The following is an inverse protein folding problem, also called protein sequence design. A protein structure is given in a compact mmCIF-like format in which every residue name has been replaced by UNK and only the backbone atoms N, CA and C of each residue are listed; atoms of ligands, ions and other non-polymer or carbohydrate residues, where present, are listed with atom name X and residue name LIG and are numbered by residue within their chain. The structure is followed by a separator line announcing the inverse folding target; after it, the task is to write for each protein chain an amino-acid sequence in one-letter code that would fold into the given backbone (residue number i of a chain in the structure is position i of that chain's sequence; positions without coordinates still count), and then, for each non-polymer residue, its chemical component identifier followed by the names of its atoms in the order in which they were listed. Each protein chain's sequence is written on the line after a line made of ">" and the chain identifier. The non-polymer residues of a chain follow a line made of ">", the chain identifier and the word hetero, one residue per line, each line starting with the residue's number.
data_IF_648875541526
#
_entry.id   IF_648875541526
#
_cell.length_a   1.000
_cell.length_b   1.000
_cell.length_c   1.000
_cell.angle_alpha   90.00
_cell.angle_beta   90.00
_cell.angle_gamma   90.00
#
_symmetry.space_group_name_H-M   'P 1'
#
loop_
_entity.id
_entity.type
_entity.pdbx_description
1 polymer ?
#
# COMPACT_ATOMS: atom_id res chain seq x y z
N UNK A 1 -38.12 -14.64 -59.54
CA UNK A 1 -38.81 -15.55 -60.01
C UNK A 1 -37.95 -17.14 -59.92
N UNK A 2 -38.42 -18.24 -59.47
CA UNK A 2 -37.99 -19.65 -59.22
C UNK A 2 -37.27 -19.51 -58.03
N UNK A 3 -38.01 -19.99 -57.13
CA UNK A 3 -38.29 -21.07 -56.78
C UNK A 3 -37.60 -22.56 -56.22
N UNK A 4 -37.74 -22.66 -54.80
CA UNK A 4 -37.02 -24.14 -54.34
C UNK A 4 -36.57 -25.20 -55.05
N UNK A 5 -35.82 -26.04 -54.05
CA UNK A 5 -36.63 -27.22 -53.60
C UNK A 5 -35.22 -28.44 -52.86
N UNK A 6 -35.38 -29.14 -52.03
CA UNK A 6 -34.92 -30.13 -51.33
C UNK A 6 -33.44 -30.97 -51.37
N UNK A 7 -33.07 -30.58 -50.77
CA UNK A 7 -31.95 -31.48 -50.13
C UNK A 7 -32.54 -32.70 -49.26
N UNK A 8 -32.06 -34.28 -49.62
CA UNK A 8 -31.64 -35.24 -48.48
C UNK A 8 -30.79 -36.29 -49.59
N UNK A 9 -29.87 -37.44 -48.36
CA UNK A 9 -29.54 -38.28 -48.83
C UNK A 9 -27.92 -38.38 -49.03
N UNK A 10 -26.89 -38.84 -47.96
CA UNK A 10 -26.63 -40.43 -47.68
C UNK A 10 -25.71 -39.83 -46.45
N UNK A 11 -25.81 -41.18 -46.01
CA UNK A 11 -24.79 -41.17 -44.57
C UNK A 11 -23.68 -42.38 -45.48
N UNK A 12 -22.58 -42.61 -45.21
CA UNK A 12 -21.33 -43.67 -44.72
C UNK A 12 -20.33 -43.57 -43.49
N UNK A 13 -20.10 -44.81 -43.07
CA UNK A 13 -19.40 -44.84 -41.23
C UNK A 13 -18.24 -45.30 -41.98
N UNK A 14 -17.06 -44.28 -41.58
CA UNK A 14 -16.11 -45.18 -41.39
C UNK A 14 -14.89 -45.92 -40.29
N UNK A 15 -14.98 -46.76 -40.62
CA UNK A 15 -14.53 -47.51 -39.04
C UNK A 15 -12.42 -47.16 -39.41
N UNK A 16 -12.20 -47.32 -38.26
CA UNK A 16 -10.57 -47.27 -38.18
C UNK A 16 -9.46 -48.01 -37.53
N UNK A 17 -8.90 -49.11 -38.36
CA UNK A 17 -8.20 -49.81 -37.85
C UNK A 17 -6.89 -49.51 -37.06
N UNK A 18 -7.15 -50.44 -36.17
CA UNK A 18 -5.54 -50.33 -35.12
C UNK A 18 -4.40 -51.21 -35.72
N UNK A 19 -3.19 -50.48 -35.80
CA UNK A 19 -2.45 -51.06 -35.98
C UNK A 19 -1.19 -50.81 -34.61
N UNK A 20 -0.59 -52.54 -34.02
CA UNK A 20 0.39 -52.39 -33.19
C UNK A 20 1.54 -52.50 -33.41
N UNK A 21 2.73 -51.61 -32.77
CA UNK A 21 3.79 -51.94 -32.95
C UNK A 21 4.65 -52.28 -31.55
N UNK A 22 5.36 -53.68 -31.26
CA UNK A 22 6.06 -53.78 -30.45
C UNK A 22 7.06 -53.33 -29.90
N UNK A 23 7.93 -52.77 -28.83
CA UNK A 23 9.08 -52.83 -28.85
C UNK A 23 9.85 -53.48 -27.43
N UNK A 24 10.35 -54.44 -27.55
CA UNK A 24 11.45 -55.43 -26.78
C UNK A 24 12.23 -54.35 -25.59
N UNK A 25 12.13 -55.02 -24.26
CA UNK A 25 12.40 -54.42 -23.60
C UNK A 25 14.32 -54.05 -23.05
N UNK A 26 14.39 -53.09 -22.30
CA UNK A 26 15.77 -53.06 -21.68
C UNK A 26 15.72 -53.33 -20.25
N UNK A 27 15.92 -54.06 -19.62
CA UNK A 27 15.75 -54.39 -18.16
C UNK A 27 16.53 -53.15 -17.58
N UNK A 28 16.49 -52.20 -16.94
CA UNK A 28 17.14 -50.99 -15.77
C UNK A 28 16.89 -51.58 -14.59
N UNK A 29 17.85 -51.96 -13.75
CA UNK A 29 17.80 -52.62 -12.13
C UNK A 29 17.70 -51.96 -11.43
N UNK A 30 16.16 -51.94 -10.24
CA UNK A 30 15.71 -50.70 -9.34
C UNK A 30 16.71 -50.25 -8.21
N UNK A 31 16.73 -49.46 -7.96
CA UNK A 31 17.48 -48.58 -6.68
C UNK A 31 16.03 -48.04 -6.11
N UNK A 32 15.50 -48.57 -5.41
CA UNK A 32 14.25 -48.01 -4.38
C UNK A 32 15.08 -46.91 -3.21
N UNK A 33 14.71 -45.87 -4.02
CA UNK A 33 15.12 -44.79 -3.04
C UNK A 33 13.65 -44.80 -2.33
N UNK A 34 13.47 -44.57 -1.18
CA UNK A 34 11.98 -44.65 -0.29
C UNK A 34 12.31 -43.01 0.13
N UNK A 35 11.88 -42.62 -0.70
CA UNK A 35 11.67 -40.39 -0.66
C UNK A 35 10.00 -40.58 -0.22
N UNK A 36 9.58 -40.68 0.67
CA UNK A 36 8.17 -40.16 1.03
C UNK A 36 8.08 -38.46 0.28
N UNK A 37 7.89 -38.42 -0.81
CA UNK A 37 7.21 -36.68 -1.04
C UNK A 37 6.09 -36.87 -0.48
N UNK A 38 6.30 -36.71 0.34
CA UNK A 38 4.71 -35.81 1.09
C UNK A 38 4.63 -34.58 -0.06
N UNK A 39 3.36 -34.56 -0.92
CA UNK A 39 2.87 -32.83 -1.45
C UNK A 39 3.24 -31.93 -0.36
N UNK A 40 3.11 -30.93 -0.90
CA UNK A 40 3.17 -29.81 0.04
C UNK A 40 1.79 -29.72 0.60
N UNK A 41 1.82 -29.05 1.67
CA UNK A 41 0.34 -29.33 2.03
C UNK A 41 -0.63 -27.69 1.58
N UNK A 42 -1.20 -27.73 1.18
CA UNK A 42 -2.04 -26.72 0.87
C UNK A 42 -2.33 -25.92 1.75
N UNK A 43 -1.78 -24.37 1.66
CA UNK A 43 -1.67 -23.12 2.53
C UNK A 43 -3.21 -23.20 2.97
N UNK A 44 -3.69 -23.86 3.86
CA UNK A 44 -5.01 -23.20 4.61
C UNK A 44 -4.99 -21.99 4.92
N UNK A 45 -5.90 -20.96 4.44
CA UNK A 45 -6.41 -19.83 4.65
C UNK A 45 -6.49 -19.57 6.59
N UNK A 46 -5.74 -18.10 6.83
CA UNK A 46 -5.29 -18.08 8.27
C UNK A 46 -6.96 -18.17 9.04
N UNK A 47 -6.64 -18.98 10.09
CA UNK A 47 -7.88 -18.62 11.28
C UNK A 47 -7.74 -17.13 11.60
N UNK A 48 -9.01 -16.27 11.35
CA UNK A 48 -9.51 -15.27 11.55
C UNK A 48 -8.38 -14.60 13.03
N UNK A 49 -9.06 -15.22 14.01
CA UNK A 49 -8.31 -14.94 15.40
C UNK A 49 -7.30 -15.23 15.41
N UNK A 50 -5.88 -15.91 14.26
CA UNK A 50 -4.67 -16.06 14.47
C UNK A 50 -3.76 -14.41 13.89
N UNK A 51 -4.42 -13.35 13.16
CA UNK A 51 -4.03 -12.36 12.93
C UNK A 51 -3.99 -11.23 13.91
N UNK A 52 -4.37 -11.66 15.16
CA UNK A 52 -4.11 -10.72 16.56
C UNK A 52 -2.53 -10.69 16.88
N UNK A 53 -2.22 -9.53 16.97
CA UNK A 53 -0.66 -9.26 17.21
C UNK A 53 -0.18 -9.04 15.38
N UNK A 54 -0.51 -9.19 14.64
CA UNK A 54 -0.11 -9.31 13.67
C UNK A 54 -0.33 -8.24 12.52
N UNK A 55 0.33 -7.72 11.60
CA UNK A 55 0.05 -6.63 10.61
C UNK A 55 -1.17 -6.83 9.52
N UNK A 56 -2.18 -6.12 9.79
CA UNK A 56 -3.03 -6.55 9.25
C UNK A 56 -3.35 -6.56 7.61
N UNK A 57 -3.69 -7.44 7.47
CA UNK A 57 -4.07 -7.86 5.22
C UNK A 57 -3.94 -6.42 4.65
N UNK A 58 -3.60 -5.70 3.72
CA UNK A 58 -3.67 -4.24 3.14
C UNK A 58 -4.65 -4.62 1.82
N UNK A 59 -5.73 -3.44 2.21
CA UNK A 59 -6.67 -3.79 1.17
C UNK A 59 -6.63 -2.31 0.55
N UNK A 60 -7.56 -2.34 -0.59
CA UNK A 60 -7.74 -1.35 -1.47
C UNK A 60 -8.92 -1.84 -1.69
N UNK A 61 -10.10 -1.62 -1.58
CA UNK A 61 -11.79 -1.85 -1.94
C UNK A 61 -12.10 -0.65 -2.68
N UNK A 62 -13.55 -1.11 -3.51
CA UNK A 62 -14.26 0.02 -4.47
C UNK A 62 -15.53 0.29 -2.98
N UNK A 63 -15.55 1.03 -2.41
CA UNK A 63 -16.87 1.27 -1.81
C UNK A 63 -18.40 1.75 -2.76
N UNK A 64 -18.93 1.57 -2.26
CA UNK A 64 -20.53 2.30 -2.53
C UNK A 64 -20.73 2.80 -4.08
N UNK A 65 -19.62 3.83 -4.22
CA UNK A 65 -19.63 5.21 -4.91
C UNK A 65 -18.51 4.93 -5.99
N UNK A 66 -18.27 3.46 -6.16
CA UNK A 66 -16.91 3.04 -7.07
C UNK A 66 -15.44 3.71 -6.40
N UNK A 67 -15.73 4.49 -5.17
CA UNK A 67 -13.98 5.42 -4.66
C UNK A 67 -13.03 4.62 -4.05
N UNK A 68 -12.07 4.08 -4.23
CA UNK A 68 -10.98 3.29 -3.50
C UNK A 68 -11.08 3.86 -1.88
N UNK A 69 -10.83 2.42 -1.39
CA UNK A 69 -11.12 2.82 0.56
C UNK A 69 -9.86 2.22 0.78
N UNK A 70 -8.78 2.27 0.98
CA UNK A 70 -8.29 1.37 1.89
C UNK A 70 -7.03 1.05 2.94
N UNK A 71 -6.71 0.73 3.73
CA UNK A 71 -6.10 0.41 4.77
C UNK A 71 -5.09 1.57 5.36
N UNK A 72 -4.55 1.93 4.26
CA UNK A 72 -3.80 3.04 4.10
C UNK A 72 -3.65 4.65 4.37
N UNK A 73 -5.27 4.60 3.96
CA UNK A 73 -5.91 5.82 4.14
C UNK A 73 -6.76 6.40 5.68
N UNK A 74 -6.59 4.99 6.57
CA UNK A 74 -6.56 5.32 7.80
C UNK A 74 -5.29 5.47 8.79
N UNK A 75 -4.00 5.33 8.65
CA UNK A 75 -3.14 5.51 9.46
C UNK A 75 -3.48 6.14 10.50
N UNK A 76 -2.79 5.72 11.57
CA UNK A 76 -2.61 6.70 12.53
C UNK A 76 -4.44 6.78 13.56
N UNK A 77 -4.88 6.17 12.98
CA UNK A 77 -6.83 6.08 13.66
C UNK A 77 -6.98 4.21 13.51
N UNK A 78 -7.61 3.97 14.74
CA UNK A 78 -8.43 2.96 14.57
C UNK A 78 -9.14 1.92 13.31
N UNK A 79 -9.25 1.14 12.84
CA UNK A 79 -10.00 0.73 11.92
C UNK A 79 -10.65 -0.62 12.85
N UNK A 80 -12.31 -0.07 12.48
CA UNK A 80 -12.55 -1.32 12.82
C UNK A 80 -13.73 -1.74 11.29
N UNK A 81 -13.01 -2.99 10.89
CA UNK A 81 -13.08 -4.07 9.39
C UNK A 81 -14.58 -4.89 9.93
N UNK A 82 -15.94 -4.53 9.65
CA UNK A 82 -16.75 -5.09 9.78
C UNK A 82 -17.14 -6.35 8.84
N UNK A 83 -17.28 -7.92 8.68
CA UNK A 83 -17.32 -8.62 7.27
C UNK A 83 -18.70 -8.77 7.88
N UNK A 84 -19.81 -8.97 6.78
CA UNK A 84 -21.00 -9.52 7.01
C UNK A 84 -21.16 -10.65 5.54
N UNK A 85 -22.08 -11.36 5.74
CA UNK A 85 -22.31 -12.57 4.43
C UNK A 85 -23.14 -11.77 3.08
N UNK A 86 -23.92 -11.02 3.29
CA UNK A 86 -24.81 -10.71 2.03
C UNK A 86 -25.23 -9.16 2.46
N UNK A 87 -25.55 -8.66 1.60
CA UNK A 87 -26.19 -7.22 1.55
C UNK A 87 -27.71 -7.54 1.31
N UNK A 88 -28.35 -6.68 2.19
CA UNK A 88 -30.03 -6.66 2.26
C UNK A 88 -30.70 -7.97 2.65
N UNK A 89 -29.60 -9.02 3.45
CA UNK A 89 -30.47 -10.28 4.12
C UNK A 89 -30.81 -9.32 5.74
N UNK A 90 -31.47 -10.30 6.59
CA UNK A 90 -32.34 -9.07 7.87
C UNK A 90 -31.50 -9.36 8.70
N UNK A 91 -29.76 -10.06 8.97
CA UNK A 91 -29.45 -9.93 10.14
C UNK A 91 -27.67 -9.15 9.75
N UNK A 92 -27.90 -8.48 8.12
CA UNK A 92 -26.93 -7.82 7.65
C UNK A 92 -27.77 -6.35 7.59
N UNK A 93 -29.12 -6.05 7.59
CA UNK A 93 -29.56 -5.26 7.82
C UNK A 93 -29.49 -4.57 9.10
N UNK A 94 -29.48 -5.13 9.72
CA UNK A 94 -29.81 -5.08 11.61
C UNK A 94 -28.47 -4.25 11.42
N UNK A 95 -27.35 -5.18 11.15
CA UNK A 95 -25.70 -5.08 11.47
C UNK A 95 -25.15 -3.34 11.08
N UNK A 96 -25.57 -3.52 9.66
CA UNK A 96 -25.18 -2.30 8.92
C UNK A 96 -26.25 -0.75 9.21
N UNK A 97 -27.75 -1.14 9.76
CA UNK A 97 -27.98 0.02 10.20
C UNK A 97 -27.64 0.50 11.79
N UNK A 98 -27.43 -0.35 12.81
CA UNK A 98 -26.70 0.02 13.90
C UNK A 98 -25.24 0.80 13.38
N UNK A 99 -24.34 0.41 12.86
CA UNK A 99 -23.46 1.46 12.19
C UNK A 99 -24.06 2.79 11.67
N UNK A 100 -24.85 2.32 10.77
CA UNK A 100 -25.09 4.02 10.40
C UNK A 100 -25.83 4.54 11.28
N UNK A 101 -26.31 4.49 12.56
CA UNK A 101 -26.86 5.18 13.87
C UNK A 101 -25.53 5.78 14.54
N UNK A 102 -24.93 4.80 14.66
CA UNK A 102 -23.74 5.37 15.29
C UNK A 102 -22.52 5.66 14.54
N UNK A 103 -22.55 6.17 13.55
CA UNK A 103 -21.35 6.59 12.51
C UNK A 103 -20.45 7.73 13.12
N UNK A 104 -21.03 8.72 13.60
CA UNK A 104 -20.65 9.84 14.71
C UNK A 104 -19.60 9.19 15.37
N UNK A 105 -20.20 8.43 16.28
CA UNK A 105 -19.10 7.94 18.01
C UNK A 105 -18.03 7.21 17.15
N UNK A 106 -18.05 7.21 16.18
CA UNK A 106 -16.26 6.43 16.22
C UNK A 106 -15.72 7.26 15.72
N UNK A 107 -15.53 8.50 15.45
CA UNK A 107 -14.87 9.84 15.02
C UNK A 107 -14.26 10.49 16.66
N UNK A 108 -15.28 10.34 17.76
CA UNK A 108 -14.45 10.77 19.06
C UNK A 108 -13.77 9.83 19.27
N UNK A 109 -13.45 8.63 18.59
CA UNK A 109 -12.55 7.16 19.39
C UNK A 109 -11.06 7.53 18.00
N UNK A 110 -10.71 8.49 17.63
CA UNK A 110 -10.32 8.56 16.54
C UNK A 110 -10.15 7.00 15.70
N UNK A 111 -11.13 6.85 15.43
CA UNK A 111 -11.25 5.57 14.49
C UNK A 111 -12.43 5.78 13.47
N UNK A 112 -12.32 4.68 12.36
CA UNK A 112 -12.92 4.83 11.33
C UNK A 112 -13.24 3.79 11.20
N UNK A 113 -14.66 3.45 10.38
CA UNK A 113 -15.06 1.32 10.02
C UNK A 113 -15.39 1.42 8.74
N UNK A 114 -15.22 0.40 8.19
CA UNK A 114 -15.99 -0.12 7.07
C UNK A 114 -16.56 -1.15 7.45
N UNK A 115 -18.24 -1.43 6.25
CA UNK A 115 -18.64 -2.65 6.67
C UNK A 115 -18.10 -3.50 5.49
N UNK A 116 -17.97 -4.82 5.16
CA UNK A 116 -17.28 -5.76 4.12
C UNK A 116 -18.23 -6.87 3.43
N UNK A 117 -18.55 -6.92 2.21
CA UNK A 117 -18.72 -8.14 1.85
C UNK A 117 -18.73 -8.40 0.62
N UNK A 118 -18.91 -9.68 -0.16
CA UNK A 118 -18.12 -10.10 -0.96
C UNK A 118 -18.82 -9.91 -2.70
N UNK A 119 -20.21 -8.81 -2.36
CA UNK A 119 -21.03 -8.23 -3.73
C UNK A 119 -20.31 -6.92 -3.85
N UNK A 120 -20.96 -6.47 -4.91
CA UNK A 120 -20.35 -5.12 -5.99
C UNK A 120 -20.69 -3.87 -5.48
N UNK A 121 -19.67 -3.33 -5.30
CA UNK A 121 -20.75 -1.66 -5.77
C UNK A 121 -22.29 -1.24 -6.05
N UNK A 122 -22.58 -1.86 -6.76
CA UNK A 122 -23.83 -1.97 -7.27
C UNK A 122 -24.60 -1.98 -6.49
N UNK A 123 -24.17 -3.85 -6.00
CA UNK A 123 -25.25 -4.09 -4.45
C UNK A 123 -25.29 -3.14 -3.43
N UNK A 124 -23.95 -2.52 -2.89
CA UNK A 124 -23.81 -1.84 -1.71
C UNK A 124 -24.56 -0.81 -2.33
N UNK A 125 -24.55 0.10 -2.97
CA UNK A 125 -26.12 1.46 -3.26
C UNK A 125 -27.09 1.24 -3.04
N UNK A 126 -27.73 0.03 -3.95
CA UNK A 126 -28.63 -1.03 -3.47
C UNK A 126 -29.16 -0.76 -2.15
N UNK A 127 -28.51 -1.12 -1.78
CA UNK A 127 -28.73 -1.56 0.06
C UNK A 127 -28.41 -0.11 0.52
N UNK A 128 -27.56 0.94 0.28
CA UNK A 128 -27.81 1.76 1.32
C UNK A 128 -29.28 3.08 0.49
N UNK A 129 -29.39 2.78 -0.63
CA UNK A 129 -30.46 3.54 -0.58
C UNK A 129 -31.57 2.87 -0.61
N UNK A 130 -32.07 1.67 -0.14
CA UNK A 130 -32.62 0.90 0.22
C UNK A 130 -33.21 0.85 1.96
N UNK A 131 -32.29 0.81 2.52
CA UNK A 131 -31.90 0.74 4.12
C UNK A 131 -31.87 1.79 4.48
N UNK A 132 -31.49 3.14 3.99
CA UNK A 132 -31.08 4.42 4.56
C UNK A 132 -29.64 4.41 5.13
N UNK A 133 -28.54 3.34 4.40
CA UNK A 133 -27.24 3.31 5.05
C UNK A 133 -26.31 4.21 4.90
N UNK A 134 -25.88 5.40 5.84
CA UNK A 134 -25.06 6.29 5.48
C UNK A 134 -23.57 6.68 6.23
N UNK A 135 -23.36 4.97 6.28
CA UNK A 135 -21.42 4.96 6.30
C UNK A 135 -21.38 4.22 5.33
N UNK A 136 -19.85 3.96 5.32
CA UNK A 136 -19.11 3.29 4.26
C UNK A 136 -19.25 1.68 4.19
N UNK A 137 -19.57 1.39 3.14
CA UNK A 137 -19.91 -0.67 2.60
C UNK A 137 -18.13 -0.40 1.41
N UNK A 138 -17.51 -1.38 1.60
CA UNK A 138 -17.23 -1.53 0.86
C UNK A 138 -16.83 -3.29 -0.10
N UNK A 139 -17.16 -3.32 -1.11
CA UNK A 139 -17.23 -4.08 -2.06
C UNK A 139 -16.04 -5.13 -2.33
N UNK A 140 -15.81 -6.41 -1.82
CA UNK A 140 -14.58 -7.50 -2.05
C UNK A 140 -15.06 -8.90 -2.89
N UNK A 141 -15.32 -8.12 -4.45
CA UNK A 141 -15.83 -8.80 -5.76
C UNK A 141 -14.67 -10.25 -5.70
N UNK A 142 -14.77 -11.20 -5.49
CA UNK A 142 -14.68 -12.68 -5.63
C UNK A 142 -13.93 -12.74 -3.91
N UNK A 143 -14.14 -12.02 -3.28
CA UNK A 143 -13.56 -12.26 -1.41
C UNK A 143 -12.09 -12.04 -1.44
N UNK A 144 -10.99 -11.19 -2.10
CA UNK A 144 -9.49 -11.70 -1.92
C UNK A 144 -9.69 -10.76 -0.40
N UNK A 145 -9.68 -10.18 -0.28
CA UNK A 145 -9.19 -9.29 1.35
C UNK A 145 -10.34 -10.69 2.41
N UNK A 146 -11.39 -10.98 1.73
CA UNK A 146 -12.13 -11.92 2.87
C UNK A 146 -10.91 -13.24 2.97
N UNK A 147 -10.53 -13.54 1.90
CA UNK A 147 -9.33 -15.16 1.95
C UNK A 147 -8.85 -14.45 3.09
N UNK A 148 -7.73 -13.19 2.31
CA UNK A 148 -6.45 -12.69 3.60
C UNK A 148 -6.79 -12.76 4.76
N UNK A 149 -8.18 -12.03 5.36
CA UNK A 149 -8.65 -12.52 6.40
C UNK A 149 -9.04 -13.54 7.18
N UNK A 150 -8.97 -14.69 6.23
CA UNK A 150 -9.86 -15.69 6.74
C UNK A 150 -10.84 -16.13 7.25
N UNK A 151 -11.84 -15.22 6.57
CA UNK A 151 -13.19 -15.06 6.55
C UNK A 151 -14.20 -15.57 5.34
N UNK A 152 -13.36 -16.14 4.31
CA UNK A 152 -13.75 -16.13 3.03
C UNK A 152 -15.11 -17.67 3.24
N UNK A 153 -15.66 -18.29 2.50
CA UNK A 153 -16.83 -19.64 2.96
C UNK A 153 -16.78 -19.97 1.29
N UNK A 154 -15.92 -20.64 1.01
CA UNK A 154 -15.92 -21.62 0.23
C UNK A 154 -16.57 -22.22 -0.30
N UNK A 155 -18.18 -22.70 0.01
CA UNK A 155 -19.46 -23.08 -0.29
C UNK A 155 -20.35 -22.23 -0.68
N UNK A 156 -19.96 -21.12 -0.68
CA UNK A 156 -20.93 -19.98 -1.35
C UNK A 156 -20.59 -18.79 -1.25
N UNK A 157 -18.95 -18.17 -1.32
CA UNK A 157 -18.52 -17.12 -1.90
C UNK A 157 -18.84 -15.92 -1.17
N UNK A 158 -19.38 -15.98 0.15
CA UNK A 158 -19.32 -15.11 0.94
C UNK A 158 -18.39 -15.04 1.93
N UNK A 159 -18.69 -13.71 2.64
CA UNK A 159 -17.89 -14.25 3.75
C UNK A 159 -18.71 -14.07 4.93
N UNK A 160 -17.82 -14.81 6.45
CA UNK A 160 -18.29 -14.85 7.69
C UNK A 160 -18.31 -13.31 8.57
N UNK A 161 -19.45 -13.59 9.30
CA UNK A 161 -19.67 -12.28 9.85
C UNK A 161 -18.59 -12.31 10.90
N UNK A 162 -17.38 -11.43 10.77
CA UNK A 162 -16.10 -11.26 11.57
C UNK A 162 -15.99 -9.82 11.59
N UNK A 163 -15.36 -8.83 12.90
CA UNK A 163 -15.23 -8.06 13.11
C UNK A 163 -13.73 -7.80 13.46
N UNK A 164 -12.65 -7.06 13.24
CA UNK A 164 -11.32 -6.90 13.03
C UNK A 164 -11.22 -5.47 13.88
N UNK A 165 -10.44 -5.43 15.00
CA UNK A 165 -10.26 -4.24 15.35
C UNK A 165 -8.83 -3.91 15.27
N UNK A 166 -8.47 -2.98 13.89
CA UNK A 166 -7.18 -2.65 13.85
C UNK A 166 -6.26 -1.31 14.37
N UNK A 167 -5.09 -1.77 15.08
CA UNK A 167 -4.48 -0.32 16.14
C UNK A 167 -4.05 0.40 14.87
N UNK A 168 -3.85 2.00 15.53
CA UNK A 168 -2.94 2.53 14.34
C UNK A 168 -2.03 2.44 14.13
N UNK A 169 -1.24 1.68 14.95
CA UNK A 169 -0.08 0.97 14.10
C UNK A 169 -0.01 0.06 12.63
N UNK A 170 -1.33 -0.19 12.56
CA UNK A 170 -1.51 -1.20 11.33
C UNK A 170 -1.57 -2.50 12.04
N UNK A 171 -1.31 -2.70 13.05
CA UNK A 171 -1.54 -4.95 13.59
C UNK A 171 -3.03 -4.89 14.12
N UNK A 172 -3.60 -5.63 13.90
CA UNK A 172 -4.70 -6.63 14.19
C UNK A 172 -4.76 -6.55 16.30
N UNK A 173 -5.47 -5.77 16.70
CA UNK A 173 -5.17 -5.60 18.12
C UNK A 173 -6.45 -6.86 18.63
N UNK A 174 -7.11 -7.09 17.82
CA UNK A 174 -8.35 -7.64 18.38
C UNK A 174 -9.41 -8.17 17.32
N UNK A 175 -9.96 -9.53 17.34
CA UNK A 175 -11.19 -10.31 16.73
C UNK A 175 -12.44 -10.53 17.42
N UNK A 176 -13.38 -9.88 16.95
CA UNK A 176 -14.97 -10.20 17.15
C UNK A 176 -15.33 -11.79 16.48
N UNK A 177 -15.87 -12.67 16.61
CA UNK A 177 -16.66 -13.61 15.92
C UNK A 177 -18.20 -13.76 16.27
N UNK A 178 -18.04 -13.09 17.67
CA UNK A 178 -19.46 -13.24 18.14
C UNK A 178 -20.41 -12.05 18.36
N UNK A 179 -20.73 -11.50 16.93
CA UNK A 179 -21.44 -10.31 16.48
C UNK A 179 -23.02 -10.40 17.17
N UNK A 180 -23.45 -9.10 17.92
CA UNK A 180 -24.54 -9.30 17.58
C UNK A 180 -25.30 -8.47 16.91
N UNK A 181 -26.09 -8.82 15.97
CA UNK A 181 -26.00 -8.02 14.68
C UNK A 181 -26.97 -6.34 15.02
N UNK A 182 -28.34 -6.44 16.06
CA UNK A 182 -28.64 -5.47 16.60
C UNK A 182 -27.82 -4.44 17.11
N UNK A 183 -26.81 -4.52 17.98
CA UNK A 183 -26.18 -4.04 18.52
C UNK A 183 -24.58 -4.46 18.55
N UNK A 184 -24.16 -4.28 16.85
CA UNK A 184 -22.85 -4.57 16.39
C UNK A 184 -22.17 -3.11 16.68
N UNK A 185 -22.98 -2.15 16.49
CA UNK A 185 -21.60 -0.70 16.50
C UNK A 185 -21.20 -0.47 17.82
N UNK A 186 -22.53 -0.58 18.90
CA UNK A 186 -22.07 -0.18 20.31
C UNK A 186 -20.88 -1.38 20.86
N UNK A 187 -21.34 -2.29 20.56
CA UNK A 187 -20.76 -3.15 21.44
C UNK A 187 -19.07 -3.32 20.19
N UNK A 188 -19.00 -2.22 18.97
CA UNK A 188 -17.74 -1.87 18.54
C UNK A 188 -16.92 -1.20 19.32
N UNK A 189 -17.97 0.09 19.47
CA UNK A 189 -17.29 0.88 20.06
C UNK A 189 -17.12 0.39 21.68
N UNK A 190 -17.62 -0.23 22.29
CA UNK A 190 -17.27 -0.55 24.08
C UNK A 190 -15.63 -1.52 23.82
N UNK A 191 -15.94 -2.25 22.84
CA UNK A 191 -14.75 -3.18 22.58
C UNK A 191 -13.33 -1.90 22.15
N UNK A 192 -13.44 -0.79 20.97
CA UNK A 192 -12.38 -0.13 20.57
C UNK A 192 -12.24 0.70 22.07
N UNK A 193 -13.07 0.93 22.78
CA UNK A 193 -12.81 2.11 24.26
C UNK A 193 -11.68 1.09 25.02
N UNK A 194 -11.83 -0.42 25.25
CA UNK A 194 -11.46 -0.93 25.71
C UNK A 194 -9.91 -1.08 25.03
N UNK A 195 -10.21 -1.53 24.22
CA UNK A 195 -8.63 -1.46 23.30
C UNK A 195 -7.63 -0.14 23.25
N UNK A 196 -8.10 0.94 23.66
CA UNK A 196 -7.67 2.14 23.43
C UNK A 196 -6.67 2.33 24.44
N UNK A 197 -7.73 1.71 25.55
CA UNK A 197 -6.92 2.24 26.82
C UNK A 197 -5.88 1.16 27.36
N UNK A 198 -5.64 -0.15 27.03
CA UNK A 198 -4.77 -1.07 26.72
C UNK A 198 -3.83 -0.42 25.98
N UNK A 199 -3.97 0.11 25.08
CA UNK A 199 -3.30 0.30 23.94
C UNK A 199 -2.47 1.56 23.88
N UNK A 200 -2.78 2.78 24.79
CA UNK A 200 -2.34 3.53 25.31
C UNK A 200 -1.68 3.36 26.02
N UNK A 201 -1.22 2.50 27.35
CA UNK A 201 -0.17 1.67 28.04
C UNK A 201 1.34 1.29 27.33
N UNK A 202 1.06 0.85 26.00
CA UNK A 202 2.25 0.77 25.07
C UNK A 202 2.96 1.54 24.32
N UNK A 203 2.27 2.77 24.31
CA UNK A 203 3.24 3.87 23.19
C UNK A 203 3.43 5.22 24.46
N UNK A 204 4.19 5.97 24.58
CA UNK A 204 4.24 6.97 25.02
C UNK A 204 3.45 8.18 24.22
N UNK A 205 2.36 8.56 25.47
CA UNK A 205 1.49 9.70 25.08
C UNK A 205 2.90 10.84 24.78
N UNK A 206 2.72 11.20 23.51
CA UNK A 206 3.40 12.26 23.16
C UNK A 206 3.43 12.44 21.80
N UNK A 207 2.24 11.47 20.82
CA UNK A 207 2.08 12.38 19.31
C UNK A 207 0.64 11.91 18.91
N UNK A 208 -0.11 13.50 19.54
CA UNK A 208 -0.91 14.02 18.70
C UNK A 208 -0.54 15.28 17.78
N UNK A 209 0.59 14.56 17.13
CA UNK A 209 0.72 15.58 15.74
C UNK A 209 -1.09 15.97 14.83
N UNK A 210 -1.02 17.58 14.51
CA UNK A 210 -2.88 18.10 14.07
C UNK A 210 -2.72 17.51 12.93
N UNK A 211 -3.84 16.60 12.63
CA UNK A 211 -3.95 16.13 10.95
C UNK A 211 -4.35 17.71 9.87
N UNK A 212 -3.18 18.64 9.43
CA UNK A 212 -3.45 18.99 8.37
C UNK A 212 -3.51 17.61 7.15
N UNK A 213 -5.06 18.22 6.50
CA UNK A 213 -5.79 17.95 5.48
C UNK A 213 -4.31 17.56 4.84
N UNK A 214 -4.63 16.52 4.21
CA UNK A 214 -4.06 15.83 2.90
C UNK A 214 -4.41 16.63 1.61
N UNK A 215 -3.10 17.60 1.19
CA UNK A 215 -3.54 18.64 0.17
C UNK A 215 -3.26 17.47 -1.46
N UNK A 216 -4.76 17.26 -1.92
CA UNK A 216 -5.10 16.93 -3.36
C UNK A 216 -3.94 17.67 -4.91
N UNK A 217 -2.79 16.80 -5.30
CA UNK A 217 -2.06 16.99 -6.66
C UNK A 217 -0.68 17.05 -5.92
N UNK A 218 0.21 17.64 -6.56
CA UNK A 218 2.29 17.56 -6.30
C UNK A 218 2.11 18.41 -5.11
N UNK A 219 2.83 18.65 -4.25
CA UNK A 219 3.53 19.06 -3.41
C UNK A 219 3.76 20.49 -4.11
N UNK A 220 3.51 21.84 -4.06
CA UNK A 220 4.08 22.99 -4.23
C UNK A 220 4.70 23.33 -3.22
N UNK A 221 5.53 24.30 -3.69
CA UNK A 221 6.48 25.02 -2.64
C UNK A 221 5.86 25.85 -2.06
N UNK A 222 6.01 25.81 -0.55
CA UNK A 222 5.22 26.19 0.64
C UNK A 222 4.10 25.46 1.15
N UNK A 223 3.95 24.21 0.63
CA UNK A 223 2.81 23.96 1.35
C UNK A 223 3.64 22.40 2.03
N UNK A 224 2.38 21.99 2.86
CA UNK A 224 2.96 20.72 3.86
C UNK A 224 3.25 19.83 2.96
N UNK A 225 4.01 18.57 2.96
CA UNK A 225 3.92 17.74 1.34
C UNK A 225 3.12 16.44 2.13
N UNK A 226 2.65 15.57 1.52
CA UNK A 226 1.92 14.65 1.35
C UNK A 226 3.10 13.37 2.78
N UNK A 227 2.35 13.21 3.59
CA UNK A 227 3.08 12.28 4.33
C UNK A 227 3.18 10.38 4.11
N UNK A 228 4.48 9.90 4.45
CA UNK A 228 4.13 8.38 4.04
C UNK A 228 4.58 7.85 5.07
N UNK A 229 4.91 6.53 4.82
CA UNK A 229 5.90 5.44 5.98
C UNK A 229 6.07 4.70 4.81
N UNK A 230 7.54 4.16 4.85
CA UNK A 230 8.20 3.05 3.86
C UNK A 230 9.26 2.88 4.71
N UNK A 231 9.32 0.87 4.19
CA UNK A 231 10.43 0.22 4.87
C UNK A 231 11.44 0.74 4.57
N UNK A 232 12.41 0.64 5.57
CA UNK A 232 13.94 0.42 5.26
C UNK A 232 14.23 -0.50 5.33
N UNK A 233 15.03 -1.11 4.15
CA UNK A 233 15.44 -2.15 4.31
C UNK A 233 16.60 -3.02 4.34
N UNK A 234 17.46 -1.74 4.90
CA UNK A 234 18.82 -1.53 5.62
C UNK A 234 18.20 -2.50 7.27
N UNK A 235 17.42 -1.88 7.63
CA UNK A 235 17.21 -2.19 9.12
C UNK A 235 15.47 -3.05 9.68
N UNK A 236 14.81 -3.30 8.26
CA UNK A 236 13.64 -3.56 8.27
C UNK A 236 12.64 -2.52 9.27
N UNK A 237 12.97 -1.96 9.65
CA UNK A 237 12.14 -0.60 10.38
C UNK A 237 11.37 -0.02 9.27
N UNK A 238 9.98 0.03 9.63
CA UNK A 238 9.40 0.98 9.05
C UNK A 238 9.52 2.75 9.18
N UNK A 239 10.12 3.21 8.52
CA UNK A 239 10.57 4.94 8.87
C UNK A 239 8.92 5.73 8.68
N UNK A 240 8.61 6.97 9.32
CA UNK A 240 7.80 7.90 8.39
C UNK A 240 8.99 9.26 8.39
N UNK A 241 7.59 10.00 7.14
CA UNK A 241 8.44 11.09 7.22
C UNK A 241 8.39 12.04 8.42
N UNK A 242 7.02 11.92 9.24
CA UNK A 242 7.24 13.17 10.17
C UNK A 242 8.29 12.44 11.50
N UNK A 243 8.78 11.19 11.59
CA UNK A 243 9.39 10.57 12.08
C UNK A 243 11.14 10.73 12.22
N UNK A 244 11.27 11.17 10.75
CA UNK A 244 12.57 11.54 9.66
C UNK A 244 12.70 12.78 10.10
N UNK A 245 12.01 13.73 9.89
CA UNK A 245 11.72 15.41 9.41
C UNK A 245 11.72 15.48 11.43
N UNK A 246 11.50 14.65 12.51
CA UNK A 246 11.51 15.76 13.45
C UNK A 246 12.71 16.22 14.30
N UNK A 247 12.40 17.58 14.72
CA UNK A 247 13.46 18.27 15.49
C UNK A 247 14.55 18.83 14.27
N UNK A 248 14.70 18.85 12.61
CA UNK A 248 15.56 19.49 11.94
C UNK A 248 14.85 20.62 11.46
N UNK A 249 16.02 21.34 10.99
CA UNK A 249 15.92 22.27 10.14
C UNK A 249 15.32 22.36 8.77
N UNK A 250 15.90 20.86 8.28
CA UNK A 250 15.65 21.23 6.70
C UNK A 250 15.53 19.21 6.91
N UNK A 251 14.26 18.56 6.04
CA UNK A 251 14.48 16.93 5.56
C UNK A 251 14.71 17.13 3.69
N UNK A 252 15.65 16.46 3.63
CA UNK A 252 16.27 16.06 2.14
C UNK A 252 15.11 14.48 1.52
N UNK A 253 14.45 14.77 0.72
CA UNK A 253 13.94 13.38 -0.24
C UNK A 253 14.52 13.27 -1.41
N UNK A 254 14.96 12.27 -2.00
CA UNK A 254 16.22 11.91 -3.10
C UNK A 254 15.16 10.61 -3.37
N UNK A 255 14.86 10.91 -4.60
CA UNK A 255 13.98 9.50 -5.64
C UNK A 255 15.29 9.50 -6.02
N UNK A 256 15.82 8.19 -5.28
CA UNK A 256 16.73 7.12 -5.95
C UNK A 256 16.59 6.05 -6.64
N UNK A 257 18.06 5.85 -7.83
CA UNK A 257 17.80 4.25 -8.75
C UNK A 257 19.15 3.82 -8.05
N UNK A 258 19.07 2.48 -8.16
CA UNK A 258 20.44 1.44 -8.29
C UNK A 258 20.65 1.47 -9.52
N UNK A 259 19.53 1.54 -10.88
CA UNK A 259 20.50 0.91 -12.17
C UNK A 259 20.20 2.48 -13.20
N UNK A 260 19.88 3.62 -12.64
CA UNK A 260 20.17 4.73 -13.49
C UNK A 260 21.22 5.31 -13.82
N UNK A 261 22.03 5.32 -14.17
CA UNK A 261 23.33 6.00 -14.73
C UNK A 261 23.31 7.36 -14.09
N UNK A 262 22.76 8.08 -14.74
CA UNK A 262 22.61 9.31 -13.80
C UNK A 262 22.42 9.23 -12.70
N UNK A 263 21.39 9.05 -11.38
CA UNK A 263 21.32 8.55 -10.39
C UNK A 263 22.92 8.07 -9.43
N UNK A 264 23.33 7.26 -10.66
CA UNK A 264 24.61 6.64 -9.67
C UNK A 264 25.91 7.57 -10.19
N UNK A 265 25.50 8.57 -11.10
CA UNK A 265 26.87 9.67 -11.15
C UNK A 265 26.79 10.71 -9.93
N UNK A 266 25.61 10.79 -9.16
CA UNK A 266 25.24 11.45 -7.85
C UNK A 266 25.42 10.99 -6.52
N UNK A 267 26.01 9.72 -6.47
CA UNK A 267 26.03 8.79 -5.46
C UNK A 267 27.43 9.19 -4.28
N UNK A 268 28.76 9.70 -5.13
CA UNK A 268 29.72 10.40 -4.41
C UNK A 268 29.12 11.62 -3.75
N UNK A 269 28.54 12.52 -4.71
CA UNK A 269 27.77 13.66 -4.37
C UNK A 269 26.99 14.17 -3.35
N UNK A 270 26.06 13.33 -2.73
CA UNK A 270 25.17 12.44 -2.19
C UNK A 270 25.31 12.42 -0.62
N UNK A 271 26.71 11.32 -0.52
CA UNK A 271 27.24 11.27 0.39
C UNK A 271 28.37 12.30 0.93
N UNK A 272 28.92 13.29 0.28
CA UNK A 272 29.40 14.22 0.59
C UNK A 272 28.29 15.48 0.67
N UNK A 273 27.39 15.50 0.85
CA UNK A 273 26.44 16.45 0.78
C UNK A 273 26.12 16.33 2.79
N UNK A 274 25.49 14.26 2.46
CA UNK A 274 24.98 14.30 3.87
C UNK A 274 26.36 14.58 4.86
N UNK A 275 27.52 13.87 4.88
CA UNK A 275 28.88 14.24 5.26
C UNK A 275 28.59 15.80 5.84
N UNK A 276 28.37 16.84 4.95
CA UNK A 276 28.56 18.20 5.21
C UNK A 276 27.80 19.28 5.87
N UNK A 277 26.17 18.17 6.08
CA UNK A 277 25.25 18.91 6.85
C UNK A 277 24.95 18.05 8.17
N UNK A 278 26.08 16.91 8.48
CA UNK A 278 25.77 16.22 9.67
C UNK A 278 25.09 16.41 11.20
N UNK A 279 26.03 17.49 11.00
CA UNK A 279 25.84 18.57 12.44
C UNK A 279 24.98 19.87 12.25
N UNK A 280 24.40 19.75 10.91
CA UNK A 280 23.47 21.11 10.75
C UNK A 280 21.79 20.75 11.05
N UNK A 281 21.49 19.85 11.63
CA UNK A 281 20.16 19.51 12.07
C UNK A 281 18.98 19.08 10.68
N UNK A 282 20.29 18.79 9.63
CA UNK A 282 19.30 18.07 8.20
C UNK A 282 19.20 16.79 8.47
N UNK A 283 18.26 15.76 7.65
CA UNK A 283 17.99 14.97 7.54
C UNK A 283 17.76 14.41 6.09
N UNK A 284 19.06 13.68 5.53
CA UNK A 284 18.61 13.03 4.32
C UNK A 284 18.24 11.76 4.50
N UNK A 285 17.28 11.18 3.32
CA UNK A 285 16.10 10.29 2.93
C UNK A 285 16.14 9.75 1.68
N UNK A 286 16.62 8.80 1.11
CA UNK A 286 16.67 8.34 -0.02
C UNK A 286 14.88 7.40 0.02
N UNK A 287 14.40 7.04 -1.53
CA UNK A 287 13.52 7.06 -1.42
C UNK A 287 13.56 5.81 -3.07
N UNK A 288 13.25 4.78 -3.20
CA UNK A 288 13.51 3.84 -4.49
C UNK A 288 12.30 3.29 -4.92
N UNK A 289 11.75 4.38 -6.03
CA UNK A 289 10.28 3.43 -6.11
C UNK A 289 10.23 2.86 -7.76
N UNK A 290 11.46 2.19 -8.13
CA UNK A 290 11.64 1.46 -9.60
C UNK A 290 10.79 0.15 -8.73
N UNK A 291 10.05 -0.52 -9.98
CA UNK A 291 9.80 -1.56 -9.56
C UNK A 291 10.82 -2.93 -9.81
N UNK A 292 11.26 -2.65 -10.68
CA UNK A 292 12.29 -4.15 -11.04
C UNK A 292 13.56 -3.81 -9.80
N UNK A 293 13.40 -2.90 -9.02
CA UNK A 293 14.70 -2.99 -8.05
C UNK A 293 14.08 -3.42 -7.05
N UNK A 294 14.79 -4.47 -6.26
CA UNK A 294 14.52 -5.48 -5.04
C UNK A 294 15.51 -4.56 -4.22
N UNK A 295 14.76 -4.58 -2.86
CA UNK A 295 15.19 -4.19 -1.50
C UNK A 295 16.62 -4.25 -0.97
N UNK A 296 16.81 -5.78 -1.36
CA UNK A 296 18.01 -6.35 -1.10
C UNK A 296 19.12 -5.69 -2.20
N UNK A 297 19.01 -5.40 -3.63
CA UNK A 297 19.77 -4.34 -4.19
C UNK A 297 20.16 -2.87 -3.53
N UNK A 298 18.97 -2.79 -3.01
CA UNK A 298 19.09 -1.02 -2.46
C UNK A 298 19.98 -1.06 -1.46
N UNK A 299 19.90 -1.94 -0.46
CA UNK A 299 20.97 -2.16 0.54
C UNK A 299 22.12 -1.98 -0.12
N UNK A 300 22.70 -2.83 -0.84
CA UNK A 300 23.60 -3.37 -1.53
C UNK A 300 24.74 -2.28 -2.06
N UNK A 301 23.94 -1.87 -3.00
CA UNK A 301 24.07 -0.64 -3.73
C UNK A 301 24.48 0.64 -2.85
N UNK A 302 23.58 1.09 -1.78
CA UNK A 302 24.01 2.17 -0.64
C UNK A 302 25.20 1.69 0.04
N UNK A 303 25.56 0.66 0.46
CA UNK A 303 26.24 0.00 1.24
C UNK A 303 27.77 0.20 -0.30
N UNK A 304 27.36 -0.48 -1.10
CA UNK A 304 29.11 -0.14 -2.10
C UNK A 304 28.89 1.14 -2.52
N UNK A 305 28.50 2.28 -2.67
CA UNK A 305 28.02 3.42 -2.83
C UNK A 305 28.41 4.50 -1.47
N UNK A 306 28.52 3.94 -0.55
CA UNK A 306 28.86 4.69 0.74
C UNK A 306 27.88 5.73 1.13
N UNK A 307 26.42 5.68 0.78
CA UNK A 307 25.22 6.40 1.04
C UNK A 307 24.69 5.67 2.49
N UNK A 308 25.16 7.12 3.48
CA UNK A 308 25.30 6.61 4.98
C UNK A 308 23.54 7.33 5.50
N UNK A 309 22.84 7.59 4.79
CA UNK A 309 21.11 8.33 5.07
C UNK A 309 20.44 7.01 4.86
N UNK A 310 19.54 6.83 5.32
CA UNK A 310 18.63 5.81 5.30
C UNK A 310 17.99 6.32 3.50
N UNK A 311 18.09 4.58 3.05
CA UNK A 311 17.04 4.67 2.00
C UNK A 311 16.02 3.49 1.69
N UNK A 312 14.92 4.36 1.44
CA UNK A 312 13.62 3.65 2.09
C UNK A 312 13.09 2.58 0.45
N UNK A 313 12.00 1.88 0.51
CA UNK A 313 11.76 1.29 -0.91
C UNK A 313 10.56 1.35 -1.02
N UNK A 314 10.01 2.32 -1.74
CA UNK A 314 8.68 2.61 -2.05
C UNK A 314 7.64 1.18 -3.42
N UNK A 315 7.20 0.62 -2.86
CA UNK A 315 6.58 -0.83 -3.38
C UNK A 315 5.23 -0.04 -4.18
N UNK A 316 5.33 -0.37 -5.47
CA UNK A 316 3.73 -0.02 -6.61
C UNK A 316 3.83 1.62 -6.41
N UNK A 317 5.12 2.35 -6.06
CA UNK A 317 5.76 4.11 -6.91
C UNK A 317 4.32 4.91 -5.95
N UNK A 318 3.86 4.22 -4.76
CA UNK A 318 2.73 5.12 -4.03
C UNK A 318 3.35 6.73 -3.28
N UNK A 319 4.64 6.50 -3.42
CA UNK A 319 4.85 7.90 -2.38
C UNK A 319 5.65 8.76 -4.09
N UNK A 320 5.74 8.00 -4.60
CA UNK A 320 6.30 8.70 -6.12
C UNK A 320 5.60 9.26 -6.91
N UNK A 321 3.65 8.24 -7.27
CA UNK A 321 2.67 9.14 -7.48
C UNK A 321 1.77 10.48 -6.61
N UNK A 322 2.33 9.98 -5.43
CA UNK A 322 1.84 11.44 -4.44
C UNK A 322 2.82 12.97 -4.51
N UNK A 323 4.24 12.10 -4.62
CA UNK A 323 4.80 13.45 -4.77
C UNK A 323 4.96 13.58 -6.60
N UNK A 324 4.78 13.40 -7.40
CA UNK A 324 4.97 13.10 -9.06
C UNK A 324 5.85 13.52 -9.12
N UNK A 325 6.78 12.77 -8.40
CA UNK A 325 8.52 12.50 -8.65
C UNK A 325 8.22 11.57 -10.20
N UNK A 326 9.15 12.50 -10.75
CA UNK A 326 9.20 11.52 -12.79
C UNK A 326 10.49 11.32 -12.55
N UNK A 327 11.76 11.44 -12.90
CA UNK A 327 12.79 10.96 -12.92
C UNK A 327 14.10 10.46 -11.48
N UNK A 328 15.26 9.96 -11.57
CA UNK A 328 16.21 9.63 -10.61
C UNK A 328 17.45 10.27 -11.24
N UNK A 329 18.27 11.40 -10.27
CA UNK A 329 17.87 11.49 -8.96
C UNK A 329 16.84 13.12 -8.99
N UNK A 330 15.49 12.94 -7.90
CA UNK A 330 15.11 14.21 -7.97
C UNK A 330 14.79 14.53 -6.24
N UNK A 331 14.89 15.76 -6.33
CA UNK A 331 15.03 16.23 -4.97
C UNK A 331 13.55 17.04 -4.39
N UNK A 332 13.41 16.52 -3.02
CA UNK A 332 12.64 17.36 -2.25
C UNK A 332 13.01 18.06 -1.09
N UNK A 333 12.59 19.33 -0.65
CA UNK A 333 13.32 19.55 0.82
C UNK A 333 12.30 20.04 0.98
N UNK A 334 12.18 20.07 2.37
CA UNK A 334 11.44 20.48 3.73
C UNK A 334 11.60 21.18 4.80
N UNK A 335 11.41 22.50 5.22
CA UNK A 335 11.24 23.21 6.02
C UNK A 335 11.45 22.37 7.20
N UNK A 336 11.93 23.35 8.67
CA UNK A 336 11.27 22.96 9.62
C UNK A 336 9.67 22.37 9.89
N UNK A 337 9.01 23.16 9.43
CA UNK A 337 7.52 23.06 9.72
C UNK A 337 6.53 22.19 8.59
N UNK A 338 7.88 21.41 8.18
CA UNK A 338 7.26 20.28 6.95
C UNK A 338 6.79 21.09 5.29
N UNK A 339 7.11 22.11 5.07
CA UNK A 339 6.59 22.85 4.24
C UNK A 339 7.86 22.66 3.04
N UNK A 340 7.39 22.06 1.09
CA UNK A 340 8.20 22.46 0.56
C UNK A 340 8.76 23.69 0.26
N UNK A 341 10.01 23.24 0.49
CA UNK A 341 11.15 24.91 0.27
C UNK A 341 11.70 24.84 -0.98
N UNK A 342 12.59 23.62 -1.39
CA UNK A 342 12.96 23.06 -3.01
C UNK A 342 12.32 21.95 -3.42
N UNK A 343 12.19 21.71 -4.82
CA UNK A 343 11.90 21.07 -6.07
C UNK A 343 12.49 21.25 -7.03
N UNK A 344 13.82 19.95 -7.25
CA UNK A 344 14.54 20.10 -8.75
C UNK A 344 15.91 19.10 -8.53
N UNK A 345 16.90 19.22 -9.04
CA UNK A 345 17.99 18.65 -8.94
C UNK A 345 18.78 19.22 -8.24
N UNK A 346 19.84 18.05 -7.60
CA UNK A 346 20.78 18.43 -6.68
C UNK A 346 21.86 19.42 -7.11
N UNK A 347 22.32 19.48 -8.88
CA UNK A 347 22.98 20.48 -8.79
C UNK A 347 23.02 20.66 -10.47
N UNK A 348 22.94 21.44 -11.51
CA UNK A 348 23.12 21.67 -12.69
C UNK A 348 23.75 20.94 -13.62
N UNK A 349 24.05 19.84 -13.08
CA UNK A 349 25.01 19.44 -14.08
C UNK A 349 25.49 17.65 -13.72
N UNK A 350 25.16 16.39 -14.80
CA UNK A 350 25.66 15.31 -14.60
C UNK A 350 26.77 14.41 -14.00
N UNK A 351 27.72 15.68 -15.02
CA UNK A 351 29.00 15.67 -14.97
C UNK A 351 29.75 16.97 -13.57
N UNK A 352 30.31 16.34 -12.74
CA UNK A 352 30.45 16.80 -11.21
C UNK A 352 31.70 18.11 -11.67
N UNK A 353 32.51 18.02 -12.57
CA UNK A 353 33.24 19.09 -12.95
C UNK A 353 32.71 20.08 -13.67
N UNK A 354 31.75 19.92 -14.49
CA UNK A 354 30.80 20.92 -14.78
C UNK A 354 29.64 21.77 -14.31
N UNK A 355 29.76 21.52 -13.27
CA UNK A 355 29.17 21.67 -12.18
C UNK A 355 28.89 23.49 -11.87
N UNK A 356 27.67 24.12 -12.01
CA UNK A 356 28.04 26.04 -11.90
C UNK A 356 27.32 26.14 -10.81
N UNK A 357 25.79 25.30 -10.55
CA UNK A 357 25.26 25.79 -9.44
C UNK A 357 24.80 24.84 -8.70
N UNK A 358 25.33 24.44 -7.41
CA UNK A 358 25.05 24.24 -6.23
C UNK A 358 23.59 24.28 -5.81
N UNK A 359 22.58 23.83 -6.06
CA UNK A 359 20.89 23.81 -5.99
C UNK A 359 20.81 23.55 -4.65
N UNK A 360 20.93 22.02 -4.69
CA UNK A 360 20.60 21.33 -3.00
C UNK A 360 21.08 21.95 -1.96
N UNK A 361 22.85 22.73 -2.19
CA UNK A 361 23.36 23.21 -1.18
C UNK A 361 22.88 24.46 -1.12
N UNK A 362 22.45 25.43 -2.03
CA UNK A 362 21.73 26.97 -1.44
C UNK A 362 20.77 26.93 -1.24
N UNK A 363 19.40 25.56 -1.08
CA UNK A 363 18.66 25.71 -0.42
C UNK A 363 19.03 24.83 1.03
N UNK A 364 19.16 23.81 1.65
CA UNK A 364 19.90 23.76 2.43
C UNK A 364 20.93 24.90 3.23
N UNK A 365 21.90 25.87 3.21
CA UNK A 365 22.35 26.81 3.43
C UNK A 365 21.30 27.96 4.20
N UNK A 366 20.16 27.89 3.17
CA UNK A 366 19.38 28.92 3.52
C UNK A 366 19.04 28.85 4.44
N UNK A 367 18.16 27.35 4.44
CA UNK A 367 17.16 26.71 5.55
C UNK A 367 18.23 26.76 6.88
N UNK A 368 19.33 26.43 7.13
CA UNK A 368 20.24 26.20 8.30
C UNK A 368 20.51 27.18 8.54
N UNK A 369 20.63 28.56 7.86
CA UNK A 369 20.48 29.72 8.25
C UNK A 369 19.26 30.38 8.88
N UNK A 370 17.87 29.51 8.66
CA UNK A 370 16.84 30.19 9.07
C UNK A 370 16.28 31.17 7.73
N UNK A 371 17.25 31.19 6.77
CA UNK A 371 16.36 32.13 5.39
C UNK A 371 15.53 31.51 4.78
N UNK A 372 14.71 31.95 3.94
CA UNK A 372 13.92 31.38 3.08
C UNK A 372 14.74 31.04 1.66
N UNK A 373 14.47 30.12 0.48
CA UNK A 373 14.81 29.26 0.27
C UNK A 373 14.27 29.89 -1.15
N UNK A 374 15.46 30.94 -2.35
CA UNK A 374 14.91 31.73 -3.49
C UNK A 374 16.13 31.10 -4.79
N UNK A 375 15.23 29.82 -4.87
CA UNK A 375 16.05 29.26 -6.40
C UNK A 375 14.52 29.46 -7.47
N UNK A 376 14.53 29.93 -8.81
CA UNK A 376 14.01 29.65 -9.15
C UNK A 376 14.38 28.64 -10.60
N UNK A 377 13.28 28.22 -11.33
CA UNK A 377 13.75 27.53 -12.58
C UNK A 377 14.16 26.27 -12.78
N UNK A 378 14.84 25.43 -11.59
CA UNK A 378 15.21 24.17 -11.71
C UNK A 378 15.03 22.81 -11.80
N UNK A 379 14.37 22.12 -13.01
CA UNK A 379 13.50 21.03 -12.84
C UNK A 379 15.07 20.29 -12.99
N UNK A 380 14.26 19.32 -11.95
CA UNK A 380 15.17 17.78 -12.54
C UNK A 380 14.85 17.04 -13.60
N UNK A 381 16.39 16.60 -13.38
CA UNK A 381 16.87 15.71 -14.66
C UNK A 381 17.24 14.41 -14.73
N UNK A 382 17.20 13.50 -15.40
CA UNK A 382 17.93 11.90 -14.96
C UNK A 382 16.76 10.65 -15.75
N UNK A 383 16.78 9.33 -15.62
CA UNK A 383 16.30 8.66 -15.82
C UNK A 383 14.80 8.43 -15.41
N UNK A 384 13.68 7.79 -16.37
CA UNK A 384 12.48 7.95 -15.74
C UNK A 384 12.07 7.11 -14.67
N UNK A 385 11.22 7.27 -13.47
CA UNK A 385 11.22 6.21 -12.21
C UNK A 385 10.12 4.99 -13.34
N UNK A 386 10.90 4.39 -13.09
CA UNK A 386 10.24 2.57 -13.45
C UNK A 386 8.96 2.25 -12.85
N UNK A 387 7.33 2.73 -13.29
CA UNK A 387 6.58 2.60 -12.30
C UNK A 387 5.77 1.41 -12.72
N UNK A 388 5.13 0.66 -11.75
CA UNK A 388 3.86 -0.56 -12.04
C UNK A 388 3.25 -0.50 -12.82
N UNK A 389 2.69 -0.88 -13.72
CA UNK A 389 1.53 -0.66 -15.32
C UNK A 389 0.07 -0.37 -14.35
N UNK A 390 -0.16 1.26 -14.27
CA UNK A 390 -1.63 0.74 -14.28
C UNK A 390 -2.45 -0.05 -15.12
N UNK A 391 -3.36 -0.84 -14.63
CA UNK A 391 -4.17 -1.34 -14.95
C UNK A 391 -5.40 -0.31 -15.86
N UNK A 392 -5.10 -0.69 -17.64
CA UNK A 392 -5.73 0.17 -18.14
C UNK A 392 -7.09 0.09 -18.17
N UNK A 393 -8.27 0.96 -17.80
CA UNK A 393 -9.52 0.94 -17.67
C UNK A 393 -10.06 0.71 -18.93
N UNK A 394 -10.70 -0.78 -19.26
CA UNK A 394 -11.19 -1.16 -20.89
C UNK A 394 -11.98 -0.44 -20.44
N UNK A 395 -12.08 0.36 -21.88
CA UNK A 395 -13.11 1.26 -22.25
C UNK A 395 -14.16 0.67 -22.75
#
# INVERSE_FOLDING_TARGET
>A
MQKSSTTVRAASFLAITTAAVAVSGIAFAGSRVSGKTSLPAANSAPAPASLVGQSAPAFSLPDQNDKPRSLAEAKGKWVVMAFYPKDETTGCTLQNKSYSTAKEKFGTQNAVFYTVSTQDSASKRAFCAKDALTHTLLADVGGTVAKEYGVYMTDNGLARRVTFYIAPDGKVADVDQSIRVATAAEDSLKRLAALRTSYKSAVPAGASAPATKAVAGPPKIGQVVPQFSLANPATGATQSLQELSKDKKATVLIFVATQCPVSNAYNTRMAQLTAAYADKEVQFVGINSNKQESATEVVSHAKKNGLTFPILKDPGNKVADQYEASVTPEVFVLDASGKLAFHGPIDDSQDASAVKQQLLRDALDSLTQGRSVVIKGARAFGCSIKRVPVPSAQS
#
